data_IF_243463737135
#
_entry.id   IF_243463737135
#
_cell.length_a   1.000
_cell.length_b   1.000
_cell.length_c   1.000
_cell.angle_alpha   90.00
_cell.angle_beta   90.00
_cell.angle_gamma   90.00
#
_symmetry.space_group_name_H-M   'P 1'
#
loop_
_entity.id
_entity.type
_entity.pdbx_description
1 polymer ?
#
# COMPACT_ATOMS: atom_id res chain seq x y z
N UNK A 1 -37.23 16.20 22.43
CA UNK A 1 -36.01 15.12 21.92
C UNK A 1 -35.51 16.05 21.10
N UNK A 2 -33.87 16.20 21.36
CA UNK A 2 -33.25 17.08 21.14
C UNK A 2 -32.06 15.69 20.44
N UNK A 3 -32.05 15.76 18.83
CA UNK A 3 -31.10 15.06 18.75
C UNK A 3 -29.80 15.64 18.57
N UNK A 4 -29.15 14.70 19.31
CA UNK A 4 -27.52 14.64 19.64
C UNK A 4 -26.97 13.61 17.98
N UNK A 5 -27.00 14.82 17.30
CA UNK A 5 -25.88 14.39 16.30
C UNK A 5 -24.94 13.30 16.72
N UNK A 6 -24.55 12.60 17.12
CA UNK A 6 -23.74 11.64 16.94
C UNK A 6 -22.53 11.67 16.08
N UNK A 7 -21.97 12.93 16.17
CA UNK A 7 -20.64 12.98 15.52
C UNK A 7 -19.43 11.48 15.39
N UNK A 8 -19.17 10.23 14.78
CA UNK A 8 -18.43 9.32 15.11
C UNK A 8 -16.96 10.14 16.28
N UNK A 9 -16.86 9.46 17.11
CA UNK A 9 -16.06 9.45 18.27
C UNK A 9 -14.83 9.17 16.83
N UNK A 10 -14.54 9.11 16.09
CA UNK A 10 -13.46 8.56 15.15
C UNK A 10 -13.08 9.19 14.00
N UNK A 11 -14.10 10.84 13.40
CA UNK A 11 -13.70 11.27 12.13
C UNK A 11 -12.72 12.62 12.87
N UNK A 12 -11.62 12.70 11.73
CA UNK A 12 -10.61 13.64 11.71
C UNK A 12 -11.23 15.08 12.06
N UNK A 13 -10.49 16.16 12.53
CA UNK A 13 -11.38 17.71 12.41
C UNK A 13 -11.30 17.95 11.21
N UNK A 14 -11.83 19.08 11.02
CA UNK A 14 -12.26 20.14 9.92
C UNK A 14 -10.48 19.98 9.13
N UNK A 15 -10.08 21.04 10.33
CA UNK A 15 -8.49 21.37 10.51
C UNK A 15 -7.16 20.22 9.95
N UNK A 16 -7.26 18.97 10.57
CA UNK A 16 -7.21 17.79 9.92
C UNK A 16 -7.02 17.20 8.59
N UNK A 17 -8.08 17.05 8.15
CA UNK A 17 -8.81 16.96 6.59
C UNK A 17 -7.93 18.58 6.11
N UNK A 18 -8.40 19.45 6.08
CA UNK A 18 -7.95 20.06 5.11
C UNK A 18 -6.49 20.29 5.12
N UNK A 19 -5.79 19.63 6.49
CA UNK A 19 -4.16 19.64 6.00
C UNK A 19 -3.48 18.20 5.55
N UNK A 20 -4.40 17.56 5.64
CA UNK A 20 -4.18 16.02 4.87
C UNK A 20 -4.30 16.04 3.36
N UNK A 21 -5.62 16.85 2.76
CA UNK A 21 -5.94 17.11 1.13
C UNK A 21 -4.73 18.38 0.98
N UNK A 22 -4.41 19.18 1.94
CA UNK A 22 -3.59 19.72 0.80
C UNK A 22 -2.27 18.86 0.93
N UNK A 23 -1.83 18.59 1.86
CA UNK A 23 -0.48 18.18 2.06
C UNK A 23 -0.65 16.87 0.59
N UNK A 24 -1.94 16.25 0.23
CA UNK A 24 -1.72 15.24 -0.59
C UNK A 24 -2.46 16.20 -2.00
N UNK A 25 -3.40 15.88 -2.24
CA UNK A 25 -3.90 17.05 -3.26
C UNK A 25 -3.45 18.08 -3.66
N UNK A 26 -3.12 19.07 -2.98
CA UNK A 26 -2.85 20.29 -3.59
C UNK A 26 -1.11 20.44 -3.97
N UNK A 27 -0.20 19.72 -2.53
CA UNK A 27 1.24 19.86 -3.34
C UNK A 27 1.36 18.74 -5.01
N UNK A 28 0.41 17.26 -4.65
CA UNK A 28 0.35 16.68 -6.06
C UNK A 28 -0.17 17.72 -7.29
N UNK A 29 -0.99 18.32 -7.16
CA UNK A 29 -1.94 19.16 -8.40
C UNK A 29 -1.36 20.59 -8.62
N UNK A 30 -0.42 21.19 -7.98
CA UNK A 30 0.22 22.19 -7.95
C UNK A 30 1.49 21.87 -8.85
N UNK A 31 2.22 21.01 -8.65
CA UNK A 31 3.17 20.39 -9.27
C UNK A 31 3.01 19.78 -10.45
N UNK A 32 2.01 19.09 -10.63
CA UNK A 32 1.41 18.51 -12.11
C UNK A 32 1.04 20.01 -13.26
N UNK A 33 0.49 20.85 -12.53
CA UNK A 33 0.29 22.42 -12.71
C UNK A 33 1.16 23.29 -13.15
N UNK A 34 2.21 22.92 -12.76
CA UNK A 34 3.98 23.81 -12.31
C UNK A 34 4.40 23.33 -13.78
N UNK A 35 4.19 21.70 -13.64
CA UNK A 35 4.78 20.55 -14.77
C UNK A 35 4.25 21.22 -16.07
N UNK A 36 2.79 21.39 -16.31
CA UNK A 36 1.92 21.78 -17.17
C UNK A 36 2.63 22.89 -18.11
N UNK A 37 2.39 23.93 -17.13
CA UNK A 37 2.89 25.04 -17.82
C UNK A 37 3.81 25.24 -17.68
N UNK A 38 4.94 24.80 -17.16
CA UNK A 38 6.49 24.82 -17.73
C UNK A 38 6.79 23.87 -19.09
N UNK A 39 6.32 22.70 -19.01
CA UNK A 39 6.23 22.36 -20.29
C UNK A 39 5.64 23.14 -21.94
N UNK A 40 4.53 23.85 -21.54
CA UNK A 40 4.25 24.50 -22.36
C UNK A 40 4.75 25.84 -22.81
N UNK A 41 5.27 26.53 -21.87
CA UNK A 41 6.15 27.64 -22.15
C UNK A 41 7.64 27.48 -22.94
N UNK A 42 7.87 25.98 -22.63
CA UNK A 42 9.09 25.79 -23.63
C UNK A 42 8.81 25.25 -25.07
N UNK A 43 7.47 24.64 -25.55
CA UNK A 43 6.84 23.69 -26.48
C UNK A 43 7.68 24.81 -27.65
N UNK A 44 7.56 25.83 -28.22
CA UNK A 44 7.89 26.85 -28.99
C UNK A 44 9.84 26.83 -29.77
N UNK A 45 10.72 26.25 -28.66
CA UNK A 45 11.82 25.92 -27.97
C UNK A 45 12.03 24.28 -28.47
N UNK A 46 11.45 23.36 -28.01
CA UNK A 46 11.65 22.09 -28.24
C UNK A 46 11.94 21.81 -29.94
N UNK A 47 12.40 21.01 -30.24
CA UNK A 47 12.37 20.45 -32.08
C UNK A 47 11.39 19.72 -31.89
N UNK A 48 10.75 19.13 -33.26
CA UNK A 48 9.71 18.85 -34.08
C UNK A 48 9.21 17.41 -33.71
N UNK A 49 10.36 16.59 -33.00
CA UNK A 49 10.49 15.49 -32.13
C UNK A 49 11.83 15.70 -31.35
N UNK A 50 11.47 15.09 -30.13
CA UNK A 50 12.25 14.82 -28.74
C UNK A 50 12.07 13.38 -28.77
N UNK A 51 13.49 12.81 -27.74
CA UNK A 51 13.39 11.90 -27.21
C UNK A 51 12.44 11.42 -25.98
N UNK A 52 11.34 10.35 -26.47
CA UNK A 52 10.11 9.95 -25.80
C UNK A 52 10.74 8.89 -25.24
N UNK A 53 11.63 7.59 -25.46
CA UNK A 53 12.05 6.36 -25.06
C UNK A 53 14.06 6.60 -24.80
N UNK A 54 13.91 5.68 -23.94
CA UNK A 54 15.18 5.61 -23.51
C UNK A 54 15.65 4.42 -23.05
N UNK A 55 16.81 3.50 -23.56
CA UNK A 55 17.45 2.04 -23.70
C UNK A 55 17.65 1.89 -22.53
N UNK A 56 18.51 0.54 -22.79
CA UNK A 56 18.62 -0.10 -21.48
C UNK A 56 19.90 1.03 -20.63
N UNK A 57 20.75 1.31 -21.73
CA UNK A 57 21.71 2.49 -21.11
C UNK A 57 21.45 4.03 -20.88
N UNK A 58 20.26 4.06 -20.62
CA UNK A 58 19.67 5.31 -20.61
C UNK A 58 19.93 6.52 -21.83
N UNK A 59 20.11 6.25 -23.15
CA UNK A 59 20.09 7.26 -23.76
C UNK A 59 19.07 6.82 -24.61
N UNK A 60 18.99 7.82 -25.40
CA UNK A 60 17.52 8.04 -26.34
C UNK A 60 17.41 7.35 -27.57
N UNK A 61 16.66 6.20 -27.47
CA UNK A 61 16.42 5.14 -28.86
C UNK A 61 15.35 5.29 -29.45
N UNK A 62 14.17 6.17 -28.84
CA UNK A 62 12.95 6.46 -29.72
C UNK A 62 12.18 7.74 -29.32
N UNK A 63 11.90 8.24 -30.42
CA UNK A 63 11.53 9.98 -30.48
C UNK A 63 9.84 9.81 -31.14
N UNK A 64 9.56 11.09 -30.85
CA UNK A 64 8.13 11.16 -30.71
C UNK A 64 7.63 12.81 -30.73
N UNK A 65 6.70 13.03 -30.63
CA UNK A 65 6.00 14.73 -30.75
C UNK A 65 6.21 15.10 -29.38
N UNK A 66 6.24 16.19 -29.05
CA UNK A 66 6.98 17.13 -27.81
C UNK A 66 5.52 17.09 -27.13
N UNK A 67 4.32 16.88 -27.75
CA UNK A 67 2.74 17.16 -27.25
C UNK A 67 3.09 15.62 -26.52
N UNK A 68 3.37 14.54 -26.61
CA UNK A 68 3.57 13.87 -25.84
C UNK A 68 3.77 14.09 -24.21
N UNK A 69 4.85 15.02 -24.01
CA UNK A 69 4.87 15.22 -22.43
C UNK A 69 3.39 16.10 -22.10
N UNK A 70 2.95 16.87 -22.73
CA UNK A 70 1.99 17.41 -22.32
C UNK A 70 0.40 16.26 -21.86
N UNK A 71 0.46 15.35 -23.10
CA UNK A 71 -0.72 13.96 -22.95
C UNK A 71 0.05 13.20 -21.58
N UNK A 72 1.20 12.42 -21.83
CA UNK A 72 1.49 12.13 -19.98
C UNK A 72 1.67 13.24 -19.16
N UNK A 73 1.92 14.46 -18.78
CA UNK A 73 1.22 14.97 -17.50
C UNK A 73 -0.04 14.87 -16.97
N UNK A 74 -0.73 14.92 -18.10
CA UNK A 74 -2.50 15.04 -17.94
C UNK A 74 -2.61 13.66 -17.85
N UNK A 75 -2.27 12.66 -17.99
CA UNK A 75 -2.55 11.14 -18.13
C UNK A 75 -1.93 10.77 -16.70
N UNK A 76 -0.90 11.17 -16.47
CA UNK A 76 -0.42 10.34 -15.36
C UNK A 76 -0.83 11.25 -14.06
N UNK A 77 -0.86 12.38 -14.24
CA UNK A 77 -1.17 13.85 -12.90
C UNK A 77 -2.78 13.10 -12.77
N UNK A 78 -3.83 12.94 -13.30
CA UNK A 78 -5.06 12.46 -13.01
C UNK A 78 -4.81 11.45 -12.66
N UNK A 79 -4.23 10.34 -13.04
CA UNK A 79 -4.52 8.73 -12.48
C UNK A 79 -3.60 8.80 -11.14
N UNK A 80 -2.64 9.78 -11.05
CA UNK A 80 -1.81 9.64 -9.87
C UNK A 80 -2.51 10.47 -8.97
N UNK A 81 -3.14 11.84 -9.09
CA UNK A 81 -4.09 12.71 -8.09
C UNK A 81 -5.19 11.94 -8.08
N UNK A 82 -5.70 11.33 -8.73
CA UNK A 82 -6.93 10.32 -7.98
C UNK A 82 -6.54 9.51 -7.42
N UNK A 83 -5.95 8.66 -7.61
CA UNK A 83 -5.30 7.40 -6.26
C UNK A 83 -5.13 7.97 -5.09
N UNK A 84 -4.19 9.18 -4.98
CA UNK A 84 -4.46 10.02 -3.88
C UNK A 84 -5.18 10.89 -2.97
N UNK A 85 -6.17 11.04 -3.94
CA UNK A 85 -7.26 11.42 -3.61
C UNK A 85 -7.93 10.34 -2.52
N UNK A 86 -8.73 8.93 -3.33
CA UNK A 86 -9.01 8.39 -2.84
C UNK A 86 -8.36 7.82 -1.45
N UNK A 87 -6.70 7.73 -1.19
CA UNK A 87 -6.22 7.59 -0.26
C UNK A 87 -6.47 8.62 1.05
N UNK A 88 -6.41 9.74 0.54
CA UNK A 88 -6.61 10.59 1.55
C UNK A 88 -7.87 10.64 1.98
N UNK A 89 -9.19 10.65 1.08
CA UNK A 89 -10.76 10.45 1.32
C UNK A 89 -10.76 9.41 2.37
N UNK A 90 -9.94 8.02 2.55
CA UNK A 90 -10.19 6.57 2.96
C UNK A 90 -9.58 7.08 4.23
N UNK A 91 -8.61 8.18 4.25
CA UNK A 91 -7.91 8.01 5.77
C UNK A 91 -8.17 9.18 6.76
N UNK A 92 -8.71 10.33 5.76
CA UNK A 92 -10.11 11.42 6.42
C UNK A 92 -11.14 10.32 6.98
N UNK A 93 -11.74 9.14 6.88
CA UNK A 93 -12.77 8.29 7.36
C UNK A 93 -12.36 7.29 8.33
N UNK A 94 -11.55 6.71 8.56
CA UNK A 94 -11.12 5.77 9.22
C UNK A 94 -10.24 6.05 10.16
N UNK A 95 -9.32 6.78 10.02
CA UNK A 95 -8.32 7.44 11.18
C UNK A 95 -6.79 6.16 11.39
N UNK A 96 -6.57 6.14 10.55
CA UNK A 96 -5.12 5.03 10.28
C UNK A 96 -3.77 5.59 11.49
N UNK A 97 -3.12 4.61 12.03
CA UNK A 97 -2.35 4.99 12.55
C UNK A 97 -1.11 5.91 12.05
N UNK A 98 -0.66 6.86 12.82
CA UNK A 98 -0.05 7.67 12.49
C UNK A 98 1.37 7.50 11.34
N UNK A 99 1.58 6.30 11.74
CA UNK A 99 3.19 6.10 11.40
C UNK A 99 2.67 5.55 9.87
N UNK A 100 1.32 4.65 9.56
CA UNK A 100 1.10 4.35 8.06
C UNK A 100 0.44 5.39 7.57
N UNK A 101 -0.25 6.34 7.99
CA UNK A 101 -0.78 7.82 7.04
C UNK A 101 0.50 8.34 6.45
N UNK A 102 1.79 8.50 7.44
CA UNK A 102 2.92 9.49 7.03
C UNK A 102 3.63 8.35 5.93
N UNK A 103 3.66 7.40 5.99
CA UNK A 103 4.53 7.02 5.43
C UNK A 103 3.68 6.67 4.05
N UNK A 104 2.72 6.18 3.69
CA UNK A 104 1.37 5.98 2.65
C UNK A 104 1.51 7.41 1.90
N UNK A 105 1.11 8.20 2.62
CA UNK A 105 0.92 9.95 2.13
C UNK A 105 2.39 10.40 1.14
N UNK A 106 3.18 10.12 2.35
CA UNK A 106 4.34 10.62 1.37
C UNK A 106 5.50 9.53 0.27
N UNK A 107 4.67 8.61 0.33
CA UNK A 107 5.29 7.31 -0.69
C UNK A 107 4.29 7.87 -1.66
N UNK A 108 3.10 7.96 -1.37
CA UNK A 108 2.40 8.00 -2.79
C UNK A 108 2.75 9.53 -3.71
N UNK A 109 2.48 10.57 -2.69
CA UNK A 109 3.26 11.87 -3.26
C UNK A 109 4.66 11.62 -3.62
N UNK A 110 5.28 11.37 -2.98
CA UNK A 110 6.99 11.48 -3.54
C UNK A 110 6.83 10.99 -4.97
N UNK A 111 6.22 9.53 -5.24
CA UNK A 111 6.11 9.00 -6.67
C UNK A 111 5.38 9.52 -7.65
N UNK A 112 4.47 10.28 -6.79
CA UNK A 112 3.75 10.91 -8.06
C UNK A 112 4.98 12.66 -8.22
N UNK A 113 5.49 13.26 -7.57
CA UNK A 113 6.28 13.97 -7.83
C UNK A 113 7.39 13.51 -8.66
N UNK A 114 7.73 12.58 -8.26
CA UNK A 114 9.17 11.85 -9.28
C UNK A 114 8.45 11.60 -10.64
N UNK A 115 7.56 11.13 -10.76
CA UNK A 115 7.35 11.05 -12.05
C UNK A 115 6.95 12.24 -12.96
N UNK A 116 6.54 13.32 -12.75
CA UNK A 116 5.96 14.27 -12.40
C UNK A 116 7.48 15.09 -13.36
N UNK A 117 8.07 15.28 -12.30
CA UNK A 117 10.01 15.86 -12.26
C UNK A 117 10.33 15.15 -13.59
N UNK A 118 10.09 13.50 -13.35
CA UNK A 118 10.99 12.73 -14.89
C UNK A 118 10.69 13.34 -16.04
N UNK A 119 9.14 13.45 -16.27
CA UNK A 119 8.57 13.98 -17.33
C UNK A 119 9.00 15.68 -17.39
N UNK A 120 8.87 16.01 -16.83
CA UNK A 120 9.46 17.67 -16.61
C UNK A 120 11.00 17.82 -17.27
N UNK A 121 11.95 16.94 -16.53
CA UNK A 121 13.35 17.63 -16.82
C UNK A 121 13.85 16.68 -18.05
N UNK A 122 13.12 15.48 -18.39
CA UNK A 122 13.61 14.59 -19.42
C UNK A 122 13.00 16.02 -20.57
N UNK A 123 12.19 16.59 -20.69
CA UNK A 123 11.92 17.75 -21.85
C UNK A 123 12.41 18.60 -21.62
N UNK A 124 12.85 19.62 -20.42
CA UNK A 124 13.75 20.48 -20.82
C UNK A 124 14.74 20.35 -21.05
N UNK A 125 15.65 18.94 -20.89
CA UNK A 125 16.81 18.24 -21.17
C UNK A 125 16.91 18.63 -22.57
N UNK A 126 16.45 18.68 -23.60
CA UNK A 126 16.16 18.62 -24.67
C UNK A 126 15.53 20.22 -25.65
N UNK A 127 15.72 21.10 -24.92
CA UNK A 127 15.25 22.29 -25.48
C UNK A 127 16.64 23.09 -25.98
N UNK A 128 15.75 23.48 -27.41
CA UNK A 128 17.30 23.92 -28.22
C UNK A 128 18.09 23.11 -28.84
N UNK A 129 17.88 21.86 -28.36
CA UNK A 129 18.63 20.90 -29.40
C UNK A 129 18.51 21.01 -30.48
N UNK A 130 19.44 20.32 -31.60
CA UNK A 130 18.96 19.61 -33.24
C UNK A 130 18.49 18.20 -32.91
N UNK A 131 18.59 17.82 -33.96
CA UNK A 131 18.11 16.31 -34.60
C UNK A 131 19.27 15.58 -34.34
N UNK A 132 20.58 15.81 -34.14
CA UNK A 132 22.11 14.84 -33.99
C UNK A 132 22.13 14.78 -32.34
N UNK A 133 21.77 16.09 -31.55
CA UNK A 133 21.94 16.30 -30.19
C UNK A 133 21.17 15.27 -29.41
N UNK A 134 19.85 15.24 -30.05
CA UNK A 134 19.00 14.51 -29.11
C UNK A 134 18.98 13.12 -28.97
N UNK A 135 19.34 12.66 -29.59
CA UNK A 135 20.37 11.51 -30.04
C UNK A 135 21.35 10.42 -28.72
N UNK A 136 22.06 11.81 -28.54
CA UNK A 136 22.94 11.64 -27.21
C UNK A 136 22.60 11.94 -25.88
N UNK A 137 21.33 12.43 -25.79
CA UNK A 137 20.38 13.10 -24.59
C UNK A 137 20.52 11.86 -23.58
N UNK A 138 20.94 11.83 -22.65
CA UNK A 138 20.67 10.89 -21.31
C UNK A 138 19.79 11.41 -20.35
N UNK A 139 18.92 10.05 -19.87
CA UNK A 139 17.97 10.34 -19.17
C UNK A 139 18.66 10.57 -17.47
N UNK A 140 19.66 9.89 -17.95
CA UNK A 140 20.27 9.50 -15.96
C UNK A 140 19.83 11.45 -15.21
N UNK A 141 20.72 12.22 -15.86
CA UNK A 141 20.08 13.40 -14.96
C UNK A 141 19.05 14.09 -14.55
N UNK A 142 17.75 13.78 -15.40
CA UNK A 142 16.49 13.80 -15.25
C UNK A 142 16.30 12.75 -14.36
N UNK A 143 16.16 11.40 -14.06
CA UNK A 143 16.05 10.73 -12.95
C UNK A 143 16.70 11.03 -12.12
N UNK A 144 17.67 11.16 -11.66
CA UNK A 144 18.09 11.47 -10.18
C UNK A 144 17.51 12.69 -9.78
N UNK A 145 17.51 13.81 -10.60
CA UNK A 145 16.38 15.29 -9.97
C UNK A 145 14.85 14.85 -9.63
N UNK A 146 14.64 13.71 -10.39
CA UNK A 146 13.40 13.47 -10.27
C UNK A 146 12.76 12.05 -8.73
N UNK A 147 14.37 11.54 -8.80
CA UNK A 147 14.56 10.68 -7.50
C UNK A 147 14.68 11.47 -6.32
N UNK A 148 15.67 12.46 -6.89
CA UNK A 148 15.90 13.26 -5.19
C UNK A 148 14.63 14.19 -4.76
N UNK A 149 14.00 15.26 -5.89
CA UNK A 149 12.79 15.82 -5.17
C UNK A 149 11.32 14.98 -5.17
N UNK A 150 11.26 13.83 -5.66
CA UNK A 150 9.98 12.59 -5.30
C UNK A 150 10.82 12.20 -3.49
N UNK A 151 11.73 12.44 -3.13
CA UNK A 151 12.31 12.26 -1.45
C UNK A 151 11.79 12.93 -1.06
N UNK A 152 12.21 14.14 -1.43
CA UNK A 152 12.00 15.47 -0.89
C UNK A 152 10.86 15.85 -0.48
N UNK A 153 9.83 16.04 -1.43
CA UNK A 153 8.67 16.01 -1.31
C UNK A 153 7.55 15.08 -0.85
N UNK A 154 8.31 13.90 -0.78
CA UNK A 154 6.78 12.89 -0.19
C UNK A 154 7.54 12.86 1.10
N UNK A 155 8.91 13.33 1.43
CA UNK A 155 8.92 13.89 3.28
C UNK A 155 8.70 14.36 3.54
N UNK A 156 8.41 15.44 3.10
CA UNK A 156 7.46 16.77 3.84
C UNK A 156 6.28 16.65 3.45
N UNK A 157 5.79 15.89 2.64
CA UNK A 157 4.01 15.31 2.68
C UNK A 157 3.78 14.68 3.71
N UNK A 158 4.71 13.65 3.80
CA UNK A 158 5.00 12.61 5.36
C UNK A 158 4.80 13.22 6.54
N UNK A 159 5.50 14.35 6.83
CA UNK A 159 5.61 15.03 8.15
C UNK A 159 4.71 15.72 7.99
N UNK A 160 3.86 16.32 7.27
CA UNK A 160 2.23 17.30 7.24
C UNK A 160 1.30 16.70 7.70
N UNK A 161 1.42 14.77 7.48
CA UNK A 161 0.19 14.25 7.54
C UNK A 161 -0.47 14.48 9.24
N UNK A 162 -1.89 14.31 9.52
CA UNK A 162 -2.06 14.79 11.06
C UNK A 162 -1.79 14.01 12.37
N UNK A 163 -0.82 13.88 12.86
CA UNK A 163 -0.82 13.33 13.85
C UNK A 163 -2.08 13.09 14.83
N UNK A 164 -2.69 11.37 14.19
CA UNK A 164 -3.73 10.38 15.07
C UNK A 164 -3.35 9.72 16.01
N UNK A 165 -3.94 10.30 17.21
CA UNK A 165 -3.86 9.45 18.35
C UNK A 165 -4.49 7.76 18.20
N UNK A 166 -3.84 7.05 18.24
CA UNK A 166 -4.52 5.71 18.01
C UNK A 166 -5.36 5.61 19.42
N UNK A 167 -6.57 5.45 19.15
CA UNK A 167 -7.44 4.76 20.48
C UNK A 167 -6.79 3.44 20.80
N UNK A 168 -6.22 2.75 21.77
CA UNK A 168 -6.61 1.33 22.48
C UNK A 168 -7.78 0.88 22.36
N UNK A 169 -7.70 -0.34 21.51
CA UNK A 169 -8.47 -1.35 21.39
C UNK A 169 -8.83 -1.57 22.86
N UNK A 170 -10.37 -1.55 23.38
CA UNK A 170 -10.10 -2.57 24.47
C UNK A 170 -10.15 -4.29 24.20
N UNK A 171 -9.53 -4.64 25.30
CA UNK A 171 -9.07 -6.06 24.77
C UNK A 171 -9.67 -7.13 26.12
N UNK A 172 -9.95 -7.61 25.06
CA UNK A 172 -11.09 -8.69 26.69
C UNK A 172 -9.88 -10.14 27.12
N UNK A 173 -9.35 -10.08 28.26
CA UNK A 173 -8.60 -11.55 27.75
C UNK A 173 -9.76 -13.14 28.04
N UNK A 174 -9.49 -13.70 27.21
CA UNK A 174 -10.44 -14.78 26.99
C UNK A 174 -10.25 -16.26 28.24
N UNK A 175 -10.63 -16.35 29.05
CA UNK A 175 -10.35 -16.89 30.15
C UNK A 175 -10.66 -18.53 29.07
N UNK A 176 -10.16 -19.37 29.79
CA UNK A 176 -10.34 -20.64 28.72
C UNK A 176 -11.63 -21.49 30.11
N UNK A 177 -12.46 -21.94 29.07
CA UNK A 177 -13.98 -22.71 30.10
C UNK A 177 -12.46 -23.82 30.38
N UNK A 178 -13.22 -24.09 31.87
CA UNK A 178 -12.81 -24.85 32.83
C UNK A 178 -13.67 -26.53 32.85
N UNK A 179 -14.68 -26.47 31.27
CA UNK A 179 -15.01 -27.65 31.77
C UNK A 179 -14.03 -28.98 30.70
N UNK A 180 -13.57 -29.57 30.96
CA UNK A 180 -12.78 -30.36 31.13
C UNK A 180 -12.97 -31.93 29.67
N UNK A 181 -13.98 -31.40 28.88
CA UNK A 181 -13.86 -32.28 27.88
C UNK A 181 -12.96 -32.09 26.70
N UNK A 182 -11.92 -33.41 27.01
CA UNK A 182 -10.97 -33.09 26.30
C UNK A 182 -10.96 -33.85 24.60
N UNK A 183 -11.52 -33.03 23.84
CA UNK A 183 -11.59 -33.22 22.30
C UNK A 183 -11.95 -32.01 21.49
N UNK A 184 -11.21 -31.00 21.77
CA UNK A 184 -10.83 -29.70 20.53
C UNK A 184 -10.35 -30.25 19.44
N UNK A 185 -10.77 -30.90 18.57
CA UNK A 185 -10.63 -31.31 17.52
C UNK A 185 -9.72 -29.75 17.01
N UNK A 186 -8.95 -30.31 16.01
CA UNK A 186 -8.42 -28.92 15.26
C UNK A 186 -9.47 -27.74 14.24
N UNK A 187 -9.19 -26.44 14.79
CA UNK A 187 -9.56 -25.72 14.30
C UNK A 187 -9.68 -25.09 13.03
N UNK A 188 -10.57 -24.94 12.04
CA UNK A 188 -9.87 -24.36 10.76
C UNK A 188 -11.01 -23.25 9.95
N UNK A 189 -10.44 -21.96 9.92
CA UNK A 189 -10.90 -21.85 9.08
C UNK A 189 -10.41 -20.61 7.65
N UNK A 190 -10.75 -20.26 6.99
CA UNK A 190 -10.73 -20.05 5.62
C UNK A 190 -10.71 -17.74 5.86
N UNK A 191 -10.59 -17.01 5.27
CA UNK A 191 -10.68 -15.62 5.48
C UNK A 191 -10.01 -15.18 4.45
N UNK A 192 -11.47 -14.55 3.60
CA UNK A 192 -11.11 -13.70 2.24
C UNK A 192 -11.43 -12.60 2.20
N UNK A 193 -10.34 -11.72 1.09
CA UNK A 193 -10.36 -9.75 1.31
C UNK A 193 -11.35 -10.12 0.57
N UNK A 194 -12.35 -8.27 1.06
CA UNK A 194 -13.52 -8.00 0.54
C UNK A 194 -13.85 -8.16 -1.29
N UNK A 195 -14.32 -8.09 -1.28
CA UNK A 195 -15.19 -7.98 -3.13
C UNK A 195 -14.16 -6.98 -3.60
N UNK A 196 -14.65 -5.75 -3.03
CA UNK A 196 -14.03 -4.92 -3.34
C UNK A 196 -12.70 -4.44 -4.22
N UNK A 197 -11.79 -5.24 -3.17
CA UNK A 197 -10.27 -5.85 -2.80
C UNK A 197 -9.96 -6.56 -4.07
N UNK A 198 -10.92 -7.51 -4.25
CA UNK A 198 -10.81 -8.80 -5.64
C UNK A 198 -11.38 -7.83 -7.31
N UNK A 199 -11.71 -6.25 -6.79
CA UNK A 199 -11.81 -5.91 -8.06
C UNK A 199 -10.80 -5.27 -8.22
N UNK A 200 -9.95 -4.55 -7.72
CA UNK A 200 -8.89 -3.81 -7.42
C UNK A 200 -7.37 -4.17 -7.73
N UNK A 201 -8.19 -5.85 -7.36
CA UNK A 201 -6.92 -6.94 -7.40
C UNK A 201 -6.83 -7.03 -8.70
N UNK A 202 -8.04 -7.42 -9.31
CA UNK A 202 -8.18 -7.94 -11.03
C UNK A 202 -7.46 -6.44 -11.90
N UNK A 203 -8.40 -5.34 -11.66
CA UNK A 203 -7.74 -4.31 -12.36
C UNK A 203 -6.60 -3.77 -12.23
N UNK A 204 -5.10 -3.91 -11.07
CA UNK A 204 -4.25 -3.78 -11.18
C UNK A 204 -3.46 -4.94 -11.23
N UNK A 205 -3.77 -6.27 -11.61
CA UNK A 205 -3.32 -7.62 -12.76
C UNK A 205 -3.75 -7.14 -14.40
N UNK A 206 -4.94 -6.41 -14.49
CA UNK A 206 -5.12 -6.29 -16.20
C UNK A 206 -4.36 -5.50 -16.54
N UNK A 207 -3.92 -4.24 -15.70
CA UNK A 207 -3.03 -3.20 -15.73
C UNK A 207 -1.35 -3.86 -15.77
N UNK A 208 -1.25 -4.70 -15.15
CA UNK A 208 0.34 -5.03 -15.04
C UNK A 208 0.35 -6.08 -16.48
N UNK A 209 -0.54 -6.96 -16.60
CA UNK A 209 -0.75 -7.81 -17.98
C UNK A 209 -0.56 -7.26 -19.36
N UNK A 210 -1.33 -5.51 -19.10
CA UNK A 210 -1.20 -4.63 -20.21
C UNK A 210 -0.17 -4.15 -20.63
N UNK A 211 0.60 -3.54 -19.36
CA UNK A 211 1.92 -2.81 -19.78
C UNK A 211 2.99 -3.89 -20.19
N UNK A 212 2.58 -5.38 -19.53
CA UNK A 212 3.82 -6.67 -20.27
C UNK A 212 3.28 -6.64 -21.65
N UNK A 213 2.54 -6.82 -22.23
CA UNK A 213 1.87 -6.78 -24.04
C UNK A 213 2.42 -5.49 -24.56
N UNK A 214 1.81 -4.24 -24.37
CA UNK A 214 2.41 -3.13 -24.11
C UNK A 214 3.77 -3.00 -24.77
N UNK A 215 4.58 -3.54 -23.57
CA UNK A 215 6.66 -3.95 -23.58
C UNK A 215 7.04 -4.51 -24.32
N UNK A 216 6.27 -5.99 -24.69
CA UNK A 216 6.70 -7.27 -25.50
C UNK A 216 6.67 -6.70 -26.87
N UNK A 217 5.31 -5.54 -27.22
CA UNK A 217 5.41 -5.71 -28.70
C UNK A 217 6.09 -4.33 -28.93
N UNK A 218 6.44 -3.29 -28.17
CA UNK A 218 7.03 -2.38 -28.92
C UNK A 218 8.25 -2.56 -28.84
N UNK A 219 9.46 -3.37 -28.14
CA UNK A 219 10.81 -3.89 -28.07
C UNK A 219 11.49 -4.60 -27.50
N UNK A 220 11.30 -5.44 -28.32
CA UNK A 220 11.22 -7.56 -28.11
C UNK A 220 12.82 -7.34 -27.47
N UNK A 221 13.97 -6.34 -27.91
CA UNK A 221 15.31 -6.59 -26.75
C UNK A 221 14.72 -6.39 -25.14
N UNK A 222 13.60 -6.03 -24.49
CA UNK A 222 13.62 -6.18 -23.23
C UNK A 222 12.24 -6.94 -22.84
N UNK A 223 11.94 -7.92 -23.73
CA UNK A 223 10.50 -8.58 -23.39
C UNK A 223 10.99 -9.68 -21.97
N UNK A 224 12.28 -9.89 -21.68
CA UNK A 224 12.55 -10.39 -20.28
C UNK A 224 12.26 -9.51 -19.52
N UNK A 225 12.51 -8.44 -19.27
CA UNK A 225 12.35 -7.10 -18.28
C UNK A 225 10.68 -7.21 -18.50
N UNK A 226 9.99 -7.50 -19.62
CA UNK A 226 8.55 -7.45 -19.65
C UNK A 226 7.94 -8.53 -18.42
N UNK A 227 8.52 -9.40 -18.14
CA UNK A 227 8.21 -10.72 -17.29
C UNK A 227 8.20 -10.37 -15.74
N UNK A 228 8.58 -9.21 -15.54
CA UNK A 228 8.53 -8.76 -14.19
C UNK A 228 7.39 -8.17 -13.56
N UNK A 229 6.41 -7.51 -14.44
CA UNK A 229 4.96 -7.19 -14.13
C UNK A 229 4.34 -8.36 -13.42
N UNK A 230 4.72 -9.53 -14.25
CA UNK A 230 4.12 -10.63 -14.06
C UNK A 230 4.61 -11.56 -12.68
N UNK A 231 6.17 -11.84 -12.18
CA UNK A 231 6.63 -11.89 -11.61
C UNK A 231 5.59 -11.51 -10.36
N UNK A 232 4.84 -10.53 -10.18
CA UNK A 232 4.10 -9.49 -8.83
C UNK A 232 2.32 -10.18 -8.99
N UNK A 233 2.07 -11.04 -10.23
CA UNK A 233 0.63 -11.45 -10.01
C UNK A 233 0.52 -12.72 -8.32
N UNK A 234 1.70 -12.97 -8.56
CA UNK A 234 1.67 -14.39 -7.26
C UNK A 234 1.67 -13.84 -5.94
N UNK A 235 2.33 -12.96 -5.67
CA UNK A 235 2.40 -12.74 -4.37
C UNK A 235 0.89 -11.63 -4.35
N UNK A 236 0.74 -10.97 -5.53
CA UNK A 236 -0.99 -10.34 -5.40
C UNK A 236 -1.76 -11.10 -5.06
N UNK A 237 -1.85 -12.57 -5.68
CA UNK A 237 -2.49 -13.28 -5.24
C UNK A 237 -2.63 -14.56 -4.09
N UNK A 238 -1.72 -14.63 -3.88
CA UNK A 238 -1.34 -15.43 -2.75
C UNK A 238 -2.04 -14.94 -1.35
N UNK A 239 -1.98 -13.69 -1.43
CA UNK A 239 -2.09 -12.75 -0.20
C UNK A 239 -4.11 -12.22 -0.20
N UNK A 240 -4.55 -13.25 -0.69
CA UNK A 240 -5.89 -12.69 -0.99
C UNK A 240 -6.60 -13.35 -0.13
N UNK A 241 -6.59 -14.90 0.35
CA UNK A 241 -7.25 -15.78 1.25
C UNK A 241 -6.21 -16.44 1.66
N UNK A 242 -6.71 -16.75 2.93
CA UNK A 242 -5.82 -16.91 3.74
C UNK A 242 -6.82 -18.46 4.94
N UNK A 243 -5.65 -19.32 5.44
CA UNK A 243 -6.73 -20.30 5.88
C UNK A 243 -5.72 -20.31 7.53
N UNK A 244 -6.79 -20.22 8.29
CA UNK A 244 -5.93 -20.25 9.95
C UNK A 244 -5.96 -21.39 10.39
N UNK A 245 -5.44 -22.02 11.11
CA UNK A 245 -5.29 -23.05 11.91
C UNK A 245 -5.18 -23.48 12.94
N UNK A 246 -5.86 -23.79 14.43
CA UNK A 246 -4.98 -23.68 15.72
C UNK A 246 -5.54 -25.32 15.89
N UNK A 247 -4.18 -26.13 16.47
CA UNK A 247 -4.10 -27.24 17.11
C UNK A 247 -3.17 -27.20 17.96
N UNK A 248 -3.08 -28.44 19.18
CA UNK A 248 -2.14 -28.43 19.97
C UNK A 248 -0.65 -27.94 20.16
N UNK A 249 0.31 -27.86 18.55
CA UNK A 249 0.49 -27.47 18.00
C UNK A 249 0.81 -25.96 17.75
N UNK A 250 -0.20 -25.51 17.89
CA UNK A 250 -0.15 -23.71 17.94
C UNK A 250 -1.24 -23.04 16.70
N UNK A 251 -0.39 -21.74 16.20
CA UNK A 251 -1.25 -21.61 14.97
C UNK A 251 -0.73 -21.33 13.68
N UNK A 252 -1.36 -21.83 12.99
CA UNK A 252 -0.96 -21.84 11.54
C UNK A 252 -1.60 -21.02 10.89
N UNK A 253 -1.30 -19.63 10.38
CA UNK A 253 -2.14 -19.24 9.05
C UNK A 253 -1.25 -19.27 7.53
N UNK A 254 -1.83 -19.83 6.84
CA UNK A 254 -1.27 -20.31 5.18
C UNK A 254 -2.37 -18.85 4.11
N UNK A 255 -1.69 -18.80 3.22
CA UNK A 255 -2.15 -18.47 2.27
C UNK A 255 -2.97 -19.85 1.10
N UNK A 256 -3.85 -20.15 0.68
CA UNK A 256 -4.24 -21.21 0.19
C UNK A 256 -3.47 -21.82 -0.75
N UNK A 257 -2.53 -20.59 -1.78
CA UNK A 257 -1.60 -20.96 -2.74
C UNK A 257 -0.15 -21.16 -2.11
N UNK A 258 -0.23 -21.73 -0.57
CA UNK A 258 0.94 -22.08 0.08
C UNK A 258 2.20 -20.95 0.59
N UNK A 259 2.03 -20.16 0.09
CA UNK A 259 2.59 -18.87 0.29
C UNK A 259 2.46 -17.90 0.38
N UNK A 260 2.26 -16.95 1.47
CA UNK A 260 3.24 -16.82 2.74
C UNK A 260 2.56 -17.60 3.49
N UNK A 261 2.94 -18.17 4.36
CA UNK A 261 2.94 -18.91 5.74
C UNK A 261 3.29 -18.21 7.05
N UNK A 262 2.66 -18.05 8.16
CA UNK A 262 3.25 -18.09 9.52
C UNK A 262 2.97 -19.27 10.26
N UNK A 263 3.94 -19.27 11.30
CA UNK A 263 3.72 -20.64 12.52
C UNK A 263 3.42 -19.83 13.45
N UNK A 264 2.82 -20.28 14.99
CA UNK A 264 3.22 -19.57 16.31
C UNK A 264 2.74 -20.65 16.81
N UNK A 265 4.59 -21.47 17.20
CA UNK A 265 4.53 -22.66 18.21
C UNK A 265 3.50 -22.06 19.82
N UNK A 266 3.15 -23.41 20.00
CA UNK A 266 1.77 -23.06 21.18
C UNK A 266 3.07 -22.48 22.50
N UNK A 267 3.85 -23.16 22.67
CA UNK A 267 5.29 -22.60 24.05
C UNK A 267 5.34 -20.76 23.45
N UNK A 268 5.54 -20.15 22.47
CA UNK A 268 5.61 -19.18 21.98
C UNK A 268 4.35 -18.13 22.29
N UNK A 269 3.13 -18.59 22.77
CA UNK A 269 2.18 -17.97 23.34
C UNK A 269 2.06 -17.67 24.88
N UNK A 270 2.11 -16.40 25.02
CA UNK A 270 2.07 -15.89 26.44
C UNK A 270 0.49 -15.57 26.95
N UNK A 271 -0.06 -14.85 25.77
CA UNK A 271 -1.52 -14.72 26.15
C UNK A 271 -2.33 -14.56 24.96
N UNK A 272 -3.70 -15.20 25.05
CA UNK A 272 -4.49 -14.47 23.54
C UNK A 272 -5.70 -14.29 24.10
N UNK A 273 -5.58 -12.91 23.26
CA UNK A 273 -6.55 -12.25 23.50
C UNK A 273 -7.94 -11.78 22.64
N UNK A 274 -9.44 -11.12 22.75
CA UNK A 274 -10.21 -11.11 21.75
C UNK A 274 -9.81 -9.71 21.15
N UNK A 275 -10.05 -9.60 20.03
CA UNK A 275 -10.20 -7.94 19.42
C UNK A 275 -10.55 -7.22 18.36
N UNK A 276 -11.44 -6.06 18.55
CA UNK A 276 -12.13 -5.76 16.95
C UNK A 276 -10.83 -4.75 16.73
N UNK A 277 -10.59 -5.54 14.72
CA UNK A 277 -9.93 -4.86 14.26
C UNK A 277 -10.51 -3.78 13.05
N UNK A 278 -10.46 -3.00 12.88
CA UNK A 278 -10.62 -1.97 11.75
C UNK A 278 -9.66 -1.89 10.87
N UNK A 279 -9.27 -2.28 9.41
CA UNK A 279 -7.63 -2.56 8.90
C UNK A 279 -7.41 -1.62 8.51
N UNK A 280 -8.38 -0.63 7.63
CA UNK A 280 -7.88 0.53 7.58
C UNK A 280 -6.79 1.54 8.57
N UNK A 281 -8.03 1.72 9.71
CA UNK A 281 -7.16 2.34 11.15
C UNK A 281 -6.42 1.95 11.93
N UNK A 282 -6.37 0.14 12.00
CA UNK A 282 -4.88 0.08 13.06
C UNK A 282 -4.13 -0.57 12.52
N UNK A 283 -3.93 -0.93 11.17
CA UNK A 283 -2.72 -1.44 9.94
C UNK A 283 -3.04 -0.88 8.55
N UNK A 284 -3.92 0.05 8.38
CA UNK A 284 -3.70 1.05 7.58
C UNK A 284 -3.42 -0.30 5.61
N UNK A 285 -4.65 -0.95 6.05
CA UNK A 285 -4.51 -1.82 4.63
C UNK A 285 -4.98 -3.32 4.96
N UNK A 286 -5.37 -3.52 4.11
CA UNK A 286 -6.11 -5.06 4.15
C UNK A 286 -4.63 -5.96 3.46
N UNK A 287 -4.49 -7.57 3.92
CA UNK A 287 -3.05 -8.17 3.71
C UNK A 287 -2.44 -8.36 4.81
N UNK A 288 -0.84 -8.88 4.64
CA UNK A 288 -0.01 -9.27 5.97
C UNK A 288 0.27 -7.62 6.05
N UNK A 289 0.45 -6.86 7.50
CA UNK A 289 0.74 -5.92 7.67
C UNK A 289 1.63 -5.30 8.90
N UNK A 290 2.16 -4.47 8.65
CA UNK A 290 2.81 -4.28 10.32
C UNK A 290 2.05 -3.31 10.88
N UNK A 291 1.77 -3.52 12.21
CA UNK A 291 0.95 -2.19 12.97
C UNK A 291 2.06 -1.69 13.59
N UNK A 292 1.44 -0.26 15.00
CA UNK A 292 2.51 0.09 16.24
C UNK A 292 2.57 -0.90 16.87
N UNK A 293 3.35 -0.78 17.97
CA UNK A 293 2.76 -1.14 19.42
C UNK A 293 3.50 -2.69 19.62
N UNK A 294 4.45 -2.51 18.37
CA UNK A 294 5.01 -4.20 17.92
C UNK A 294 4.38 -4.79 17.53
N UNK A 295 2.63 -4.52 17.06
CA UNK A 295 2.12 -5.53 16.42
C UNK A 295 2.10 -5.50 14.96
N UNK A 296 2.09 -7.13 14.52
CA UNK A 296 1.84 -6.91 12.77
C UNK A 296 0.47 -8.63 12.70
N UNK A 297 -0.09 -8.25 11.45
CA UNK A 297 -1.12 -9.34 11.41
C UNK A 297 -1.39 -9.37 10.19
N UNK A 298 -2.35 -9.94 10.14
CA UNK A 298 -3.01 -10.63 8.69
C UNK A 298 -4.40 -10.28 8.97
N UNK A 299 -4.83 -9.40 8.26
CA UNK A 299 -6.01 -8.38 8.47
C UNK A 299 -6.96 -8.28 6.96
N UNK A 300 -7.81 -9.23 6.68
CA UNK A 300 -8.37 -9.31 5.41
C UNK A 300 -9.99 -8.54 5.62
N UNK A 301 -10.46 -8.41 6.59
CA UNK A 301 -11.72 -7.89 6.88
C UNK A 301 -12.22 -7.14 8.17
N UNK A 302 -12.78 -6.53 7.95
CA UNK A 302 -13.42 -5.94 9.86
C UNK A 302 -13.98 -6.32 10.46
N UNK A 303 -13.70 -6.43 11.93
CA UNK A 303 -14.11 -7.19 12.63
C UNK A 303 -13.65 -7.85 13.63
N UNK A 304 -13.99 -9.14 14.78
CA UNK A 304 -13.23 -9.60 15.81
C UNK A 304 -11.72 -10.49 14.94
N UNK A 305 -11.07 -10.59 15.89
CA UNK A 305 -9.35 -11.16 15.42
C UNK A 305 -9.12 -11.72 16.74
N UNK A 306 -7.96 -12.30 16.58
CA UNK A 306 -7.53 -13.39 17.59
C UNK A 306 -6.19 -12.49 17.68
N UNK A 307 -5.59 -11.74 18.77
CA UNK A 307 -3.93 -11.51 19.04
C UNK A 307 -3.54 -12.52 20.10
N UNK A 308 -2.58 -12.69 19.66
CA UNK A 308 -1.31 -13.33 19.95
C UNK A 308 -0.18 -12.50 21.03
N UNK A 309 -0.21 -12.19 21.87
CA UNK A 309 1.27 -11.74 22.29
C UNK A 309 1.74 -12.84 22.83
N UNK A 310 3.40 -12.56 23.07
CA UNK A 310 4.37 -14.05 22.32
C UNK A 310 5.40 -13.62 23.50
N UNK A 311 6.25 -14.78 24.20
CA UNK A 311 7.24 -14.94 25.05
C UNK A 311 8.46 -14.76 24.54
N UNK A 312 8.21 -14.79 23.26
CA UNK A 312 10.03 -15.01 22.62
C UNK A 312 10.26 -13.44 21.87
N UNK A 313 10.15 -12.72 22.63
CA UNK A 313 10.23 -10.73 22.53
C UNK A 313 9.52 -10.28 21.06
N UNK A 314 9.03 -11.44 20.45
CA UNK A 314 8.91 -10.76 18.66
C UNK A 314 7.60 -9.88 19.08
N UNK A 315 6.99 -9.57 18.04
CA UNK A 315 5.91 -8.59 17.67
C UNK A 315 4.51 -9.75 17.79
N UNK A 316 3.72 -9.03 18.37
CA UNK A 316 2.71 -9.20 18.66
C UNK A 316 1.57 -10.11 17.61
N UNK A 317 1.08 -11.19 17.42
CA UNK A 317 0.47 -11.05 16.30
C UNK A 317 -1.09 -11.13 15.76
N UNK A 318 -1.69 -10.34 15.29
CA UNK A 318 -3.36 -10.45 14.72
C UNK A 318 -3.94 -10.74 13.81
N UNK A 319 -4.87 -11.78 13.75
CA UNK A 319 -5.53 -12.40 12.57
C UNK A 319 -7.01 -11.79 13.19
N UNK A 320 -7.85 -11.14 11.57
CA UNK A 320 -8.82 -10.92 11.54
C UNK A 320 -9.46 -12.68 10.78
N UNK A 321 -10.31 -13.33 12.07
CA UNK A 321 -11.13 -14.34 11.20
C UNK A 321 -12.52 -14.45 11.87
N UNK A 322 -13.48 -15.23 11.39
CA UNK A 322 -14.86 -15.06 11.68
C UNK A 322 -14.62 -16.06 12.67
N UNK A 323 -15.66 -16.06 13.59
CA UNK A 323 -15.61 -17.13 15.24
C UNK A 323 -14.37 -17.11 15.58
N UNK A 324 -13.64 -15.65 15.70
CA UNK A 324 -12.29 -15.54 16.43
C UNK A 324 -12.45 -15.47 18.11
N UNK A 325 -13.87 -15.85 18.71
CA UNK A 325 -13.90 -15.75 19.81
C UNK A 325 -13.84 -17.57 20.64
N UNK A 326 -14.28 -18.11 19.36
CA UNK A 326 -13.83 -20.08 19.76
C UNK A 326 -12.78 -20.19 18.86
N UNK A 327 -12.05 -19.68 18.31
CA UNK A 327 -10.71 -20.04 18.01
C UNK A 327 -9.60 -19.30 19.26
N UNK A 328 -9.96 -18.17 19.63
CA UNK A 328 -9.05 -17.76 20.76
C UNK A 328 -9.25 -18.46 22.20
N UNK A 329 -10.85 -18.73 22.29
CA UNK A 329 -10.75 -20.03 23.12
C UNK A 329 -10.20 -21.24 23.36
N UNK A 330 -10.30 -21.67 22.14
CA UNK A 330 -9.30 -23.05 21.89
C UNK A 330 -7.91 -22.81 22.13
N UNK A 331 -7.06 -21.58 21.46
CA UNK A 331 -5.96 -21.56 21.47
C UNK A 331 -5.76 -20.94 22.95
N UNK A 332 -6.35 -20.41 24.02
CA UNK A 332 -6.01 -20.36 25.02
C UNK A 332 -6.20 -21.23 25.80
N UNK A 333 -7.16 -22.58 25.62
CA UNK A 333 -6.53 -23.64 26.45
C UNK A 333 -5.97 -24.10 26.04
N UNK A 334 -5.21 -24.47 25.13
CA UNK A 334 -3.76 -25.49 24.47
C UNK A 334 -2.73 -24.49 25.60
N UNK A 335 -2.83 -23.30 25.55
CA UNK A 335 -1.79 -22.28 26.12
C UNK A 335 -1.59 -22.87 27.73
N UNK A 336 -2.84 -22.66 27.59
CA UNK A 336 -2.81 -23.15 29.66
C UNK A 336 -2.64 -24.63 30.24
N UNK A 337 -2.38 -25.45 28.77
CA UNK A 337 -1.77 -26.40 29.73
C UNK A 337 -0.76 -26.77 29.97
N UNK A 338 -0.79 -27.84 31.26
CA UNK A 338 1.12 -27.99 31.78
C UNK A 338 1.64 -28.32 30.59
N UNK A 339 2.98 -27.78 30.48
CA UNK A 339 4.19 -27.92 29.76
C UNK A 339 4.70 -29.34 30.31
N UNK A 340 4.75 -30.71 29.37
CA UNK A 340 5.04 -32.32 29.90
C UNK A 340 6.65 -32.02 29.40
#
# INVERSE_FOLDING_TARGET
MTNSSTTPLNAMTQGERRRLFFASVGLTGAAYLAGLVIVLLTMAQLPQQIATHWGPSLTADGFGSPWMAVVLLLVVGVVLITVIYFSAYQQAGYRPTLASSRLILGFLVGVSVAACTLIVASTLSQVGLNETQIREVSLLPSMLIALATGALIGTIAGFLAPNVETIPVSVEPVTANQDGTNEFGEWRRSVTAPTAVWWIMLGAIALLVSVFVLIATLEPSIRLVALIPIAFIYPLVSCITWSITISEQGLVARSILGWPAVHIPIEAIDRVELTNVQPMADFGGWGIRLGLDRRWGIVLQKGEAIQIQRNDGKRTFVVTVDDAATGAAILSAFASRPRS
#
